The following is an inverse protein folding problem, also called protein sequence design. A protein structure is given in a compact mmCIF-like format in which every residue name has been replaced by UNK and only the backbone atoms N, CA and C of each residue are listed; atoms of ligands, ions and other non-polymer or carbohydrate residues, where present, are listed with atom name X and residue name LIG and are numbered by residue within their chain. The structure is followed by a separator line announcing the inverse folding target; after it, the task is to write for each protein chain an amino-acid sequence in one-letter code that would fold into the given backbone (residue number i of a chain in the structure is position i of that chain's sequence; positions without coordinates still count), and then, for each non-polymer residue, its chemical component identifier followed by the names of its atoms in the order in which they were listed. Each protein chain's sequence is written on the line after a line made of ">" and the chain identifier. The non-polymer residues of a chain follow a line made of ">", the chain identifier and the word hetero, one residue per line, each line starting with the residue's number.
data_IF_427726058147
#
_entry.id   IF_427726058147
#
_cell.length_a   1.000
_cell.length_b   1.000
_cell.length_c   1.000
_cell.angle_alpha   90.00
_cell.angle_beta   90.00
_cell.angle_gamma   90.00
#
_symmetry.space_group_name_H-M   'P 1'
#
loop_
_entity.id
_entity.type
_entity.pdbx_description
1 polymer ?
#
# COMPACT_ATOMS: atom_id res chain seq x y z
N UNK A 1 25.64 4.58 -6.69
CA UNK A 1 24.67 3.73 -5.70
C UNK A 1 24.42 4.58 -4.89
N UNK A 2 23.11 4.16 -4.03
CA UNK A 2 22.69 4.72 -2.77
C UNK A 2 23.37 4.68 -1.89
N UNK A 3 23.08 5.93 -1.15
CA UNK A 3 23.48 5.62 0.20
C UNK A 3 23.07 5.32 1.03
N UNK A 4 23.28 4.27 2.08
CA UNK A 4 23.00 3.93 3.08
C UNK A 4 21.70 4.65 4.08
N UNK A 5 21.85 5.86 4.07
CA UNK A 5 20.61 6.83 4.73
C UNK A 5 19.80 6.83 4.01
N UNK A 6 19.61 6.95 2.46
CA UNK A 6 19.12 6.63 1.23
C UNK A 6 18.06 5.64 1.43
N UNK A 7 18.75 4.24 1.26
CA UNK A 7 18.24 3.13 1.19
C UNK A 7 17.42 2.94 2.23
N UNK A 8 17.77 3.24 3.97
CA UNK A 8 17.04 3.14 4.79
C UNK A 8 15.83 4.08 4.75
N UNK A 9 15.53 5.11 4.28
CA UNK A 9 14.65 6.04 4.01
C UNK A 9 13.43 5.20 3.29
N UNK A 10 14.20 4.88 1.93
CA UNK A 10 13.28 3.85 0.91
C UNK A 10 12.45 2.92 1.64
N UNK A 11 13.11 2.31 2.34
CA UNK A 11 12.87 1.19 3.22
C UNK A 11 11.54 1.50 4.20
N UNK A 12 11.58 2.68 4.91
CA UNK A 12 10.83 3.17 5.72
C UNK A 12 9.36 3.44 4.75
N UNK A 13 9.66 4.11 3.73
CA UNK A 13 8.69 4.54 2.93
C UNK A 13 8.01 3.35 2.55
N UNK A 14 8.77 1.97 2.00
CA UNK A 14 7.89 0.93 1.59
C UNK A 14 7.32 0.05 2.94
N UNK A 15 7.84 0.63 3.55
CA UNK A 15 6.76 -0.36 5.09
C UNK A 15 5.42 0.88 4.97
N UNK A 16 5.47 2.22 4.86
CA UNK A 16 4.32 2.59 5.07
C UNK A 16 3.33 2.38 3.95
N UNK A 17 4.08 2.33 2.66
CA UNK A 17 2.92 2.08 1.91
C UNK A 17 2.23 0.65 1.81
N UNK A 18 3.16 -0.57 2.39
CA UNK A 18 2.55 -1.96 2.39
C UNK A 18 1.34 -1.94 4.02
N UNK A 19 1.84 -1.17 4.90
CA UNK A 19 0.88 -0.58 5.52
C UNK A 19 -0.03 -0.06 5.48
N UNK A 20 -0.32 0.91 4.56
CA UNK A 20 -1.88 2.14 3.91
C UNK A 20 -2.26 0.80 3.16
N UNK A 21 -1.10 -0.06 2.09
CA UNK A 21 -2.19 -0.91 1.26
C UNK A 21 -3.10 -1.95 2.27
N UNK A 22 -2.48 -2.65 3.15
CA UNK A 22 -3.04 -3.55 3.95
C UNK A 22 -4.68 -2.79 4.55
N UNK A 23 -4.33 -1.70 5.16
CA UNK A 23 -5.25 -1.14 5.53
C UNK A 23 -6.42 -1.02 4.89
N UNK A 24 -6.23 -0.19 3.92
CA UNK A 24 -7.38 -0.53 2.46
C UNK A 24 -7.74 -1.38 2.43
N UNK A 25 -7.14 -2.72 2.59
CA UNK A 25 -7.81 -3.87 2.03
C UNK A 25 -8.57 -4.40 3.08
N UNK A 26 -8.42 -3.82 4.06
CA UNK A 26 -8.87 -4.52 5.56
C UNK A 26 -9.95 -3.47 5.50
N UNK A 27 -9.96 -2.64 4.90
CA UNK A 27 -11.47 -1.88 5.46
C UNK A 27 -12.13 -2.38 3.93
N UNK A 28 -11.39 -2.67 3.05
CA UNK A 28 -12.56 -3.18 1.92
C UNK A 28 -13.18 -4.27 2.31
N UNK A 29 -12.96 -5.40 2.81
CA UNK A 29 -13.63 -6.68 3.19
C UNK A 29 -14.72 -6.22 4.46
N UNK A 30 -14.28 -4.96 5.41
CA UNK A 30 -15.55 -4.58 5.89
C UNK A 30 -16.49 -3.96 5.30
N UNK A 31 -16.05 -2.90 4.59
CA UNK A 31 -17.29 -2.40 3.50
C UNK A 31 -17.99 -3.36 2.67
N UNK A 32 -17.30 -4.49 2.03
CA UNK A 32 -18.11 -5.61 1.65
C UNK A 32 -19.09 -6.53 2.72
N UNK A 33 -18.58 -6.49 3.78
CA UNK A 33 -19.61 -7.39 4.99
C UNK A 33 -20.70 -6.26 4.77
N UNK A 34 -20.57 -4.91 5.12
CA UNK A 34 -21.72 -4.29 5.55
C UNK A 34 -22.63 -3.84 3.79
N UNK A 35 -22.16 -4.10 2.59
CA UNK A 35 -23.22 -4.49 1.59
C UNK A 35 -22.65 -3.10 0.78
N UNK A 36 -21.38 -2.07 1.08
CA UNK A 36 -21.24 -1.13 0.26
C UNK A 36 -20.52 -1.51 -0.88
N UNK A 37 -20.78 -1.66 -1.75
CA UNK A 37 -19.55 -2.81 -2.89
C UNK A 37 -18.95 -1.08 -3.53
N UNK A 38 -19.77 -0.18 -3.73
CA UNK A 38 -19.06 0.43 -4.84
C UNK A 38 -17.69 1.06 -3.65
N UNK A 39 -17.81 1.10 -2.40
CA UNK A 39 -16.89 1.61 -1.35
C UNK A 39 -15.65 0.72 -1.52
N UNK A 40 -16.07 -0.66 -1.55
CA UNK A 40 -15.26 -1.87 -1.37
C UNK A 40 -14.32 -2.31 -2.48
N UNK A 41 -15.09 -1.80 -3.84
CA UNK A 41 -14.31 -2.05 -4.80
C UNK A 41 -12.98 -0.47 -5.11
N UNK A 42 -13.97 0.68 -4.39
CA UNK A 42 -12.89 1.33 -4.51
C UNK A 42 -11.31 1.42 -3.62
N UNK A 43 -11.74 0.41 -2.38
CA UNK A 43 -10.77 0.64 -1.54
C UNK A 43 -9.51 -0.72 -1.80
N UNK A 44 -10.46 -1.44 -2.58
CA UNK A 44 -9.32 -2.56 -2.95
C UNK A 44 -8.52 -2.26 -4.33
N UNK A 45 -8.87 -0.56 -4.83
CA UNK A 45 -8.13 -0.85 -5.97
C UNK A 45 -7.41 0.55 -5.12
N UNK A 46 -7.33 1.47 -4.58
CA UNK A 46 -6.35 1.86 -3.26
C UNK A 46 -5.43 1.15 -3.11
N UNK A 47 -5.73 -0.24 -2.40
CA UNK A 47 -4.69 -1.08 -1.90
C UNK A 47 -3.43 -1.50 -2.71
N UNK A 48 -4.08 -1.86 -4.15
CA UNK A 48 -3.35 -2.34 -5.21
C UNK A 48 -2.19 -1.31 -5.78
N UNK A 49 -2.95 -0.05 -5.87
CA UNK A 49 -1.66 1.36 -5.68
C UNK A 49 -1.01 1.40 -4.97
N UNK A 50 -0.69 1.51 -3.87
CA UNK A 50 -0.20 1.54 -2.65
C UNK A 50 0.79 0.08 -2.67
N UNK A 51 0.64 -0.77 -3.02
CA UNK A 51 1.37 -2.09 -3.08
C UNK A 51 2.25 -2.10 -4.64
N UNK A 52 1.87 -1.10 -5.65
CA UNK A 52 2.53 -0.79 -6.63
C UNK A 52 3.44 -0.13 -6.40
N UNK A 53 3.34 1.22 -5.91
CA UNK A 53 4.03 2.27 -5.19
C UNK A 53 5.25 1.23 -4.17
N UNK A 54 5.44 0.46 -3.77
CA UNK A 54 5.81 0.02 -2.77
C UNK A 54 6.68 -0.92 -3.66
N UNK A 55 6.16 -1.68 -4.29
CA UNK A 55 7.29 -2.24 -5.66
C UNK A 55 7.93 -1.13 -6.36
N UNK A 56 7.60 -0.59 -6.65
CA UNK A 56 8.55 0.49 -7.43
C UNK A 56 9.28 1.09 -7.09
N UNK A 57 9.29 1.58 -5.56
CA UNK A 57 10.22 1.68 -4.81
C UNK A 57 11.69 1.04 -4.29
N UNK A 58 11.23 -0.51 -3.82
CA UNK A 58 11.46 -1.59 -3.81
C UNK A 58 12.69 -1.14 -5.20
N UNK A 59 12.33 -1.24 -6.13
CA UNK A 59 13.06 -1.45 -7.66
C UNK A 59 14.73 -0.23 -7.54
N UNK A 60 14.69 0.68 -6.64
CA UNK A 60 15.60 1.64 -6.30
C UNK A 60 16.68 0.91 -5.39
N UNK A 61 16.48 0.02 -4.71
CA UNK A 61 17.09 -0.67 -3.48
C UNK A 61 17.87 -1.95 -3.84
#
# INVERSE_FOLDING_TARGET
>A
MITEKLQNAINEQITAEMWSSNLYLAMSFYMEKEGYNGMASWLKKQASEEKAHACEMASYI
#
